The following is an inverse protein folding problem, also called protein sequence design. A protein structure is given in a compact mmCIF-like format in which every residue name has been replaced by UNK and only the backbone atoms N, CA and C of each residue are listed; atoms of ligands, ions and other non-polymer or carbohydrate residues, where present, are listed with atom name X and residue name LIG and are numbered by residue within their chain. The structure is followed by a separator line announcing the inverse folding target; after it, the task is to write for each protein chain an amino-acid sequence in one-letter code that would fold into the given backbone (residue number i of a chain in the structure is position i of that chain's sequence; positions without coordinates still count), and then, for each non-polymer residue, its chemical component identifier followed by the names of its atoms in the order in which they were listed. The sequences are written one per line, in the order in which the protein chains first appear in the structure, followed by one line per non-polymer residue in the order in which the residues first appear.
data_IF_470942522950
#
_entry.id   IF_470942522950
#
_cell.length_a   1.000
_cell.length_b   1.000
_cell.length_c   1.000
_cell.angle_alpha   90.00
_cell.angle_beta   90.00
_cell.angle_gamma   90.00
#
_symmetry.space_group_name_H-M   'P 1'
#
loop_
_entity.id
_entity.type
_entity.pdbx_description
1 polymer ?
#
# COMPACT_ATOMS: atom_id res chain seq x y z
N UNK A 1 16.28 -1.28 -26.64
CA UNK A 1 17.10 -1.11 -26.09
C UNK A 1 16.26 -2.17 -24.73
N UNK A 2 17.07 -2.31 -23.63
CA UNK A 2 16.52 -3.06 -22.38
C UNK A 2 14.74 -2.30 -22.10
N UNK A 3 14.43 -3.27 -22.04
CA UNK A 3 13.01 -2.81 -21.00
C UNK A 3 13.11 -2.58 -19.90
N UNK A 4 12.38 -0.99 -19.49
CA UNK A 4 12.77 -0.54 -18.09
C UNK A 4 11.68 0.39 -17.30
N UNK A 5 11.59 0.16 -16.51
CA UNK A 5 10.22 1.15 -15.17
C UNK A 5 10.76 1.82 -14.62
N UNK A 6 10.78 3.84 -14.62
CA UNK A 6 10.88 4.54 -13.72
C UNK A 6 10.96 4.18 -11.97
N UNK A 7 11.92 4.29 -11.77
CA UNK A 7 11.66 4.71 -10.09
C UNK A 7 11.06 5.79 -9.87
N UNK A 8 9.89 6.06 -8.72
CA UNK A 8 9.12 7.07 -8.26
C UNK A 8 10.14 8.58 -7.68
N UNK A 9 11.04 8.17 -7.27
CA UNK A 9 12.50 8.71 -6.83
C UNK A 9 13.42 8.56 -7.57
N UNK A 10 13.95 9.35 -8.50
CA UNK A 10 14.83 9.26 -9.08
C UNK A 10 16.00 8.88 -8.67
N UNK A 11 16.29 9.23 -7.25
CA UNK A 11 17.15 9.06 -6.70
C UNK A 11 17.71 8.33 -5.31
N UNK A 12 16.44 7.47 -4.70
CA UNK A 12 16.35 6.97 -3.99
C UNK A 12 16.79 5.14 -3.97
N UNK A 13 18.03 4.98 -4.04
CA UNK A 13 18.45 3.93 -4.46
C UNK A 13 18.02 2.87 -2.63
N UNK A 14 18.41 2.90 -1.84
CA UNK A 14 18.03 2.28 -0.36
C UNK A 14 18.17 3.01 0.78
N UNK A 15 17.71 1.94 1.74
CA UNK A 15 18.01 2.83 3.04
C UNK A 15 16.79 4.06 3.56
N UNK A 16 16.99 4.50 4.39
CA UNK A 16 16.09 5.21 4.93
C UNK A 16 15.89 7.01 3.92
N UNK A 17 14.66 7.35 3.94
CA UNK A 17 13.93 8.64 3.29
C UNK A 17 14.97 9.56 4.01
N UNK A 18 15.51 10.95 2.55
CA UNK A 18 15.44 11.70 3.16
C UNK A 18 14.88 13.02 2.42
N UNK A 19 15.49 14.70 2.79
CA UNK A 19 14.47 15.53 2.40
C UNK A 19 15.14 15.82 0.79
N UNK A 20 16.26 15.30 0.73
CA UNK A 20 16.82 15.68 -0.86
C UNK A 20 16.25 14.47 -1.31
N UNK A 21 15.69 13.24 -1.32
CA UNK A 21 14.73 11.98 -1.96
C UNK A 21 13.62 12.56 -2.06
N UNK A 22 12.82 13.49 -0.93
CA UNK A 22 11.76 13.57 -1.33
C UNK A 22 11.59 15.20 -2.15
N UNK A 23 12.46 15.89 -2.98
CA UNK A 23 12.54 16.29 -3.72
C UNK A 23 12.78 15.95 -5.01
N UNK A 24 13.30 14.50 -4.79
CA UNK A 24 12.97 13.69 -6.32
C UNK A 24 11.89 13.55 -6.65
N UNK A 25 11.06 13.00 -6.35
CA UNK A 25 9.87 12.38 -6.89
C UNK A 25 9.52 13.21 -8.58
N UNK A 26 9.42 12.24 -9.37
CA UNK A 26 8.82 12.03 -10.55
C UNK A 26 7.28 12.77 -10.48
N UNK A 27 6.96 13.56 -11.44
CA UNK A 27 5.31 14.34 -11.40
C UNK A 27 4.98 14.37 -9.79
N UNK A 28 5.69 15.15 -9.07
CA UNK A 28 5.49 16.66 -7.99
C UNK A 28 6.77 17.13 -8.29
N UNK A 29 8.12 17.19 -7.39
CA UNK A 29 9.44 17.67 -7.35
C UNK A 29 9.90 18.02 -8.97
N UNK A 30 9.88 17.29 -9.71
CA UNK A 30 10.31 17.06 -10.36
C UNK A 30 9.29 16.44 -12.21
N UNK A 31 9.61 16.90 -13.05
CA UNK A 31 9.07 16.56 -14.12
C UNK A 31 8.50 14.73 -13.86
N UNK A 32 7.45 14.97 -14.36
CA UNK A 32 6.81 13.94 -14.87
C UNK A 32 6.89 12.57 -15.72
N UNK A 33 6.09 11.29 -15.51
CA UNK A 33 6.53 10.22 -17.09
C UNK A 33 5.38 9.98 -17.89
N UNK A 34 4.16 11.47 -17.58
CA UNK A 34 3.27 11.44 -19.13
C UNK A 34 3.58 12.01 -20.01
N UNK A 35 4.47 11.41 -20.36
CA UNK A 35 4.95 12.04 -21.89
C UNK A 35 5.53 10.77 -22.99
N UNK A 36 5.76 11.28 -24.07
CA UNK A 36 6.87 10.04 -24.94
C UNK A 36 7.48 9.72 -24.54
N UNK A 37 8.59 10.69 -24.29
CA UNK A 37 10.34 10.63 -23.55
C UNK A 37 10.41 11.31 -22.44
N UNK A 38 11.11 11.05 -21.79
CA UNK A 38 11.64 11.36 -20.73
C UNK A 38 13.44 11.08 -20.39
N UNK A 39 13.94 11.92 -19.84
CA UNK A 39 15.27 11.82 -19.32
C UNK A 39 15.49 11.45 -17.86
N UNK A 40 15.90 10.76 -17.95
CA UNK A 40 16.24 9.97 -16.70
C UNK A 40 17.94 9.83 -15.81
N UNK A 41 18.02 9.35 -14.55
CA UNK A 41 19.29 9.40 -14.24
C UNK A 41 19.50 7.59 -14.29
N UNK A 42 20.62 6.96 -14.47
CA UNK A 42 20.74 5.67 -14.45
C UNK A 42 20.39 5.17 -13.64
N UNK A 43 20.68 5.42 -12.24
CA UNK A 43 19.77 5.11 -10.88
C UNK A 43 18.14 5.38 -10.94
N UNK A 44 17.77 6.07 -11.31
CA UNK A 44 16.40 6.23 -11.74
C UNK A 44 15.41 5.19 -12.60
N UNK A 45 16.07 4.30 -12.83
CA UNK A 45 15.86 3.52 -13.56
C UNK A 45 15.75 1.86 -13.09
N UNK A 46 15.12 0.83 -13.38
CA UNK A 46 14.84 -0.65 -12.89
C UNK A 46 14.61 -1.43 -14.55
N UNK A 47 15.00 -2.55 -14.42
CA UNK A 47 14.15 -3.57 -15.12
C UNK A 47 13.08 -4.16 -14.87
N UNK A 48 12.29 -3.73 -15.95
CA UNK A 48 11.15 -4.60 -16.08
C UNK A 48 10.56 -6.09 -16.15
N UNK A 49 10.26 -6.38 -15.25
CA UNK A 49 9.92 -7.72 -14.86
C UNK A 49 9.44 -8.11 -16.56
N UNK A 50 10.04 -9.40 -16.91
CA UNK A 50 9.85 -10.10 -18.12
C UNK A 50 9.01 -9.91 -18.80
N UNK A 51 7.65 -10.88 -17.88
CA UNK A 51 6.08 -11.27 -18.00
C UNK A 51 5.56 -10.11 -18.21
N UNK A 52 5.68 -9.10 -17.83
CA UNK A 52 4.59 -7.90 -17.87
C UNK A 52 4.80 -7.51 -19.04
N UNK A 53 3.58 -6.57 -19.43
CA UNK A 53 3.56 -5.95 -20.56
C UNK A 53 3.60 -4.52 -19.95
N UNK A 54 3.72 -3.15 -21.31
CA UNK A 54 4.16 -2.07 -20.80
C UNK A 54 2.92 -1.30 -20.13
N UNK A 55 1.78 -1.61 -20.24
CA UNK A 55 0.64 -1.31 -19.35
C UNK A 55 0.63 -1.81 -17.68
N UNK A 56 0.84 -3.15 -17.76
CA UNK A 56 1.10 -3.67 -16.60
C UNK A 56 2.56 -3.05 -15.83
N UNK A 57 3.51 -2.99 -15.94
CA UNK A 57 4.75 -2.50 -15.57
C UNK A 57 4.44 -0.91 -15.11
N UNK A 58 4.03 -0.34 -16.05
CA UNK A 58 3.08 1.52 -15.73
C UNK A 58 2.56 1.31 -14.18
N UNK A 59 2.12 0.85 -13.86
CA UNK A 59 1.77 0.52 -12.28
C UNK A 59 2.18 0.29 -10.92
N UNK A 60 3.57 -0.13 -11.40
CA UNK A 60 4.40 -0.30 -9.77
C UNK A 60 5.07 0.49 -9.65
N UNK A 61 5.64 1.73 -10.10
CA UNK A 61 6.35 2.63 -9.80
C UNK A 61 5.80 3.38 -8.20
N UNK A 62 4.23 3.56 -8.38
CA UNK A 62 3.81 3.86 -7.26
C UNK A 62 2.64 3.10 -6.96
N UNK A 63 1.77 2.82 -7.06
CA UNK A 63 0.91 2.52 -6.62
C UNK A 63 1.19 0.79 -5.69
N UNK A 64 1.97 -0.44 -6.25
CA UNK A 64 2.54 -1.39 -6.31
C UNK A 64 3.88 -1.15 -4.97
N UNK A 65 4.65 -0.05 -5.40
CA UNK A 65 5.72 -0.11 -4.52
C UNK A 65 5.44 0.86 -3.18
N UNK A 66 4.32 1.02 -3.17
CA UNK A 66 3.31 1.76 -1.93
C UNK A 66 2.91 0.55 -0.63
N UNK A 67 1.77 0.17 -2.09
CA UNK A 67 1.73 -1.43 -1.17
C UNK A 67 3.01 -2.43 -0.52
N UNK A 68 4.06 -2.66 -1.05
CA UNK A 68 5.29 -3.33 -1.05
C UNK A 68 5.98 -2.97 -0.06
N UNK A 69 5.96 -1.02 0.27
CA UNK A 69 6.34 -0.90 1.32
C UNK A 69 5.73 -0.88 2.67
N UNK A 70 4.36 -0.47 2.55
CA UNK A 70 3.39 -0.90 3.40
C UNK A 70 3.21 -2.19 4.20
N UNK A 71 3.43 -3.38 3.35
CA UNK A 71 3.41 -4.89 3.66
C UNK A 71 4.36 -5.07 4.43
N UNK A 72 5.80 -4.30 3.99
CA UNK A 72 7.02 -4.54 4.49
C UNK A 72 8.00 -3.72 5.58
N UNK A 73 7.23 -2.82 5.94
CA UNK A 73 7.82 -2.30 7.04
C UNK A 73 7.12 -2.57 8.98
N UNK A 74 7.84 -3.06 9.76
CA UNK A 74 9.40 -2.95 9.80
C UNK A 74 10.13 -4.15 9.63
N UNK A 75 9.26 -5.32 9.43
CA UNK A 75 9.25 -6.48 8.93
C UNK A 75 8.13 -6.83 8.08
N UNK A 76 8.16 -8.11 7.02
CA UNK A 76 7.75 -8.35 6.42
C UNK A 76 6.04 -8.75 7.15
N UNK A 77 4.93 -8.43 6.47
CA UNK A 77 3.55 -9.06 6.73
C UNK A 77 3.89 -10.79 6.82
N UNK A 78 3.83 -11.68 7.73
CA UNK A 78 3.94 -13.11 7.65
C UNK A 78 2.64 -13.71 7.05
N UNK A 79 2.66 -14.77 6.77
CA UNK A 79 1.45 -15.54 6.52
C UNK A 79 0.63 -15.93 7.71
N UNK A 80 -0.54 -16.04 7.66
CA UNK A 80 -1.35 -15.53 8.80
C UNK A 80 -1.71 -14.91 9.71
N UNK A 81 -0.96 -13.53 9.35
CA UNK A 81 -1.28 -12.33 10.03
C UNK A 81 -2.51 -11.57 8.93
N UNK A 82 -3.49 -10.49 9.89
CA UNK A 82 -4.60 -9.97 9.02
C UNK A 82 -3.95 -8.72 8.45
N UNK A 83 -4.62 -7.97 7.88
CA UNK A 83 -3.96 -7.35 7.16
C UNK A 83 -5.43 -6.52 6.87
N UNK A 84 -5.97 -5.03 7.53
CA UNK A 84 -7.17 -4.00 6.72
C UNK A 84 -6.41 -3.30 5.80
N UNK A 85 -7.21 -3.27 4.60
CA UNK A 85 -6.66 -2.79 3.18
C UNK A 85 -7.85 -1.42 3.47
N UNK A 86 -8.13 -0.27 3.58
CA UNK A 86 -8.32 0.68 3.45
C UNK A 86 -8.97 1.02 1.97
N UNK A 87 -9.74 1.02 1.61
CA UNK A 87 -10.43 1.33 -0.02
C UNK A 87 -10.13 0.45 -1.17
N UNK A 88 -10.07 0.43 -2.35
CA UNK A 88 -10.04 -0.13 -3.26
C UNK A 88 -9.45 0.61 -4.62
N UNK A 89 -8.72 1.28 -4.05
CA UNK A 89 -7.68 2.65 -4.95
C UNK A 89 -6.35 1.42 -5.29
N UNK A 90 -5.63 1.66 -6.52
CA UNK A 90 -4.19 0.43 -6.80
C UNK A 90 -3.34 0.56 -5.79
N UNK A 91 -3.32 1.19 -4.51
CA UNK A 91 -2.38 0.45 -3.56
C UNK A 91 -3.12 -0.46 -2.75
N UNK A 92 -4.49 -0.41 -2.76
CA UNK A 92 -5.37 -1.55 -1.77
C UNK A 92 -5.79 -2.86 -2.85
N UNK A 93 -5.15 -2.32 -4.17
CA UNK A 93 -5.81 -3.82 -4.69
C UNK A 93 -4.21 -4.45 -4.85
N UNK A 94 -2.87 -3.75 -5.24
CA UNK A 94 -1.97 -4.25 -5.31
C UNK A 94 -1.49 -5.38 -3.73
N UNK A 95 -2.17 -4.48 -2.69
CA UNK A 95 -1.71 -4.56 -1.21
C UNK A 95 -2.59 -6.01 -1.10
N UNK A 96 -3.80 -6.59 -2.00
CA UNK A 96 -4.68 -7.37 -1.75
C UNK A 96 -3.96 -8.55 -2.12
N UNK A 97 -3.45 -8.61 -3.48
CA UNK A 97 -2.62 -9.43 -4.39
C UNK A 97 -1.21 -9.63 -3.66
N UNK A 98 -0.70 -9.25 -2.90
CA UNK A 98 0.18 -9.57 -2.43
C UNK A 98 0.32 -9.91 -0.83
N UNK A 99 -0.94 -9.53 0.03
CA UNK A 99 -1.21 -9.95 0.98
C UNK A 99 -1.51 -12.05 1.07
N UNK A 100 -2.19 -11.57 -0.40
CA UNK A 100 -2.33 -13.50 -1.37
C UNK A 100 -1.48 -14.22 -1.43
N UNK A 101 -0.41 -13.68 -1.69
CA UNK A 101 1.01 -14.06 -2.18
C UNK A 101 1.81 -14.26 -0.77
N UNK A 102 1.82 -13.65 0.07
CA UNK A 102 2.55 -13.88 1.39
C UNK A 102 1.69 -14.28 2.46
N UNK A 103 0.23 -14.91 1.89
CA UNK A 103 0.13 -16.14 2.94
C UNK A 103 -1.07 -15.70 4.20
N UNK A 104 -1.49 -14.01 3.95
CA UNK A 104 -1.58 -13.20 4.88
C UNK A 104 -3.22 -13.35 4.89
N UNK A 105 -3.97 -12.86 5.88
CA UNK A 105 -5.63 -12.69 5.91
C UNK A 105 -5.71 -11.07 5.33
N UNK A 106 -6.85 -11.03 5.06
CA UNK A 106 -7.15 -9.70 4.72
C UNK A 106 -8.71 -8.98 4.83
N UNK A 107 -8.73 -8.11 5.12
CA UNK A 107 -9.94 -7.45 5.45
C UNK A 107 -10.05 -6.18 4.74
N UNK A 108 -11.09 -5.79 3.81
CA UNK A 108 -11.25 -4.86 2.91
C UNK A 108 -12.24 -3.99 2.95
N UNK A 109 -12.30 -2.43 3.04
CA UNK A 109 -13.48 -1.71 3.13
C UNK A 109 -13.37 -0.80 2.06
N UNK A 110 -15.04 -0.44 1.61
CA UNK A 110 -15.12 -0.10 0.72
C UNK A 110 -16.81 0.97 0.69
N UNK A 111 -16.59 1.91 -0.08
CA UNK A 111 -18.31 2.21 -0.12
C UNK A 111 -19.16 1.71 -1.06
N UNK A 112 -18.58 0.85 -2.11
CA UNK A 112 -19.08 0.01 -2.88
C UNK A 112 -19.14 -1.05 -2.82
N UNK A 113 -19.93 -1.86 -3.19
CA UNK A 113 -20.11 -3.69 -2.94
C UNK A 113 -19.61 -3.67 -4.32
N UNK A 114 -20.11 -3.37 -5.28
CA UNK A 114 -19.33 -4.05 -6.58
C UNK A 114 -17.73 -3.97 -6.46
N UNK A 115 -17.33 -2.90 -6.12
CA UNK A 115 -15.70 -2.72 -5.79
C UNK A 115 -15.22 -3.75 -4.94
N UNK A 116 -15.97 -3.96 -3.45
CA UNK A 116 -16.09 -5.53 -2.66
C UNK A 116 -15.69 -6.53 -3.67
N UNK A 117 -16.45 -7.33 -4.33
CA UNK A 117 -16.62 -7.82 -5.45
C UNK A 117 -15.61 -8.20 -6.46
N UNK A 118 -15.36 -6.99 -7.13
CA UNK A 118 -14.14 -7.26 -7.59
C UNK A 118 -12.83 -7.29 -7.12
N UNK A 119 -12.71 -6.94 -5.71
CA UNK A 119 -11.70 -7.33 -4.79
C UNK A 119 -11.90 -9.23 -4.38
N UNK A 120 -12.86 -9.65 -4.36
CA UNK A 120 -12.75 -10.91 -3.90
C UNK A 120 -12.15 -11.80 -5.00
N UNK A 121 -12.36 -11.29 -6.62
CA UNK A 121 -11.41 -12.23 -7.73
C UNK A 121 -10.19 -12.21 -7.16
N UNK A 122 -9.38 -11.24 -6.61
CA UNK A 122 -7.87 -10.93 -6.02
C UNK A 122 -7.56 -12.16 -4.98
N UNK A 123 -8.26 -12.75 -4.03
CA UNK A 123 -7.95 -13.75 -3.24
C UNK A 123 -9.07 -13.37 -2.47
N UNK A 124 -9.29 -14.55 -1.25
CA UNK A 124 -9.78 -14.64 0.00
C UNK A 124 -9.94 -14.01 0.93
N UNK A 125 -10.77 -12.45 1.02
CA UNK A 125 -10.80 -11.66 2.40
C UNK A 125 -12.18 -11.57 2.92
N UNK A 126 -12.06 -10.72 3.95
CA UNK A 126 -13.68 -10.43 4.69
C UNK A 126 -13.91 -8.99 3.89
N UNK A 127 -15.36 -8.31 3.78
CA UNK A 127 -15.57 -7.18 3.19
C UNK A 127 -16.55 -6.06 4.32
N UNK A 128 -16.15 -5.23 4.21
CA UNK A 128 -16.68 -4.02 4.68
C UNK A 128 -17.82 -3.15 4.07
N UNK A 129 -19.04 -2.98 3.63
CA UNK A 129 -18.91 -1.86 3.36
C UNK A 129 -19.02 -0.60 4.12
N UNK A 130 -18.31 0.52 4.48
CA UNK A 130 -18.60 1.99 5.50
C UNK A 130 -20.03 2.31 5.44
N UNK A 131 -20.60 2.34 4.30
CA UNK A 131 -21.23 3.05 3.91
C UNK A 131 -22.94 2.45 4.96
N UNK A 132 -22.93 1.23 4.81
CA UNK A 132 -23.82 0.48 5.72
C UNK A 132 -23.13 -0.10 7.24
N UNK A 133 -21.56 0.14 7.29
CA UNK A 133 -21.47 0.12 8.80
C UNK A 133 -20.38 0.90 8.76
N UNK A 134 -20.91 2.19 9.39
CA UNK A 134 -19.64 3.30 9.38
C UNK A 134 -18.65 3.54 10.77
N UNK A 135 -19.28 2.15 11.60
CA UNK A 135 -18.69 1.88 12.94
C UNK A 135 -17.63 0.39 12.43
N UNK A 136 -16.87 0.33 11.03
CA UNK A 136 -16.41 -0.37 10.58
C UNK A 136 -14.93 -0.86 11.29
N UNK A 137 -14.62 -0.34 12.40
CA UNK A 137 -13.42 -0.89 13.21
C UNK A 137 -14.09 -1.73 13.93
N UNK A 138 -15.47 -1.17 14.76
CA UNK A 138 -16.05 -2.39 15.69
C UNK A 138 -16.30 -3.58 14.25
N UNK A 139 -16.76 -3.79 13.96
CA UNK A 139 -17.04 -4.65 12.64
C UNK A 139 -15.48 -5.35 12.96
N UNK A 140 -14.44 -4.65 12.44
CA UNK A 140 -12.87 -5.64 12.19
C UNK A 140 -12.83 -6.52 13.40
N UNK A 141 -13.06 -5.49 14.50
CA UNK A 141 -12.65 -6.22 15.85
C UNK A 141 -13.61 -7.74 16.23
N UNK A 142 -15.01 -7.54 16.06
CA UNK A 142 -15.36 -8.95 15.64
C UNK A 142 -15.11 -9.88 14.67
N UNK A 143 -14.50 -9.70 13.59
CA UNK A 143 -14.12 -10.21 12.48
C UNK A 143 -12.39 -10.76 13.16
N UNK A 144 -11.81 -10.17 14.05
CA UNK A 144 -10.76 -10.97 14.62
C UNK A 144 -10.84 -10.88 16.28
N UNK A 145 -12.11 -11.04 16.45
CA UNK A 145 -12.54 -12.01 17.55
C UNK A 145 -11.91 -10.89 19.17
N UNK A 146 -11.83 -9.80 18.72
CA UNK A 146 -11.25 -8.54 19.73
C UNK A 146 -10.29 -8.24 19.59
N UNK A 147 -9.27 -8.90 18.80
CA UNK A 147 -7.96 -9.16 19.09
C UNK A 147 -7.46 -7.99 18.23
N UNK A 148 -8.11 -7.13 16.59
CA UNK A 148 -7.74 -6.02 16.11
C UNK A 148 -6.82 -7.17 14.85
N UNK A 149 -6.39 -5.62 14.07
CA UNK A 149 -5.62 -6.58 13.30
C UNK A 149 -3.78 -6.37 12.99
N UNK A 150 -2.97 -7.50 12.68
CA UNK A 150 -1.98 -6.53 12.55
C UNK A 150 -1.13 -5.28 12.19
N UNK A 151 -1.60 -5.33 10.73
CA UNK A 151 -1.47 -4.41 9.79
C UNK A 151 -2.44 -3.48 9.40
N UNK A 152 -2.62 -2.23 9.39
CA UNK A 152 -3.07 -1.16 8.31
C UNK A 152 -2.48 -0.54 7.24
N UNK A 153 -3.01 -1.17 5.97
CA UNK A 153 -2.92 -0.40 4.94
C UNK A 153 -3.72 1.03 4.81
N UNK A 154 -3.47 1.97 5.29
CA UNK A 154 -4.40 3.04 5.56
C UNK A 154 -3.92 4.68 4.57
N UNK A 155 -4.85 4.90 3.60
CA UNK A 155 -4.75 5.70 2.65
C UNK A 155 -5.36 6.32 2.97
N UNK A 156 -7.06 6.87 3.74
CA UNK A 156 -7.93 7.69 4.04
C UNK A 156 -7.66 9.28 4.95
N UNK A 157 -6.55 8.95 5.92
CA UNK A 157 -5.87 10.15 6.71
C UNK A 157 -6.65 10.11 7.52
N UNK A 158 -7.10 11.83 8.09
CA UNK A 158 -8.21 12.20 9.13
C UNK A 158 -9.21 11.51 9.36
N UNK A 159 -9.98 11.24 8.42
CA UNK A 159 -11.65 10.85 8.42
C UNK A 159 -11.61 9.25 8.68
N UNK A 160 -10.43 8.76 8.60
CA UNK A 160 -10.25 7.00 9.37
C UNK A 160 -9.08 6.64 9.57
N UNK A 161 -8.30 7.49 9.97
CA UNK A 161 -7.65 7.62 11.74
C UNK A 161 -7.58 7.01 12.41
N UNK A 162 -8.83 7.92 13.36
CA UNK A 162 -9.09 6.80 14.89
C UNK A 162 -9.69 5.81 14.51
N UNK A 163 -10.19 5.27 13.88
CA UNK A 163 -11.23 3.84 13.33
C UNK A 163 -9.86 3.12 13.08
N UNK A 164 -8.43 3.36 12.25
CA UNK A 164 -7.60 2.67 12.53
C UNK A 164 -6.84 2.28 13.35
N UNK A 165 -6.41 3.42 14.19
CA UNK A 165 -6.07 3.16 15.91
C UNK A 165 -7.10 2.11 16.18
N UNK A 166 -8.36 1.81 16.14
CA UNK A 166 -9.22 1.17 17.49
C UNK A 166 -9.26 0.01 16.34
N UNK A 167 -9.03 -0.48 15.04
CA UNK A 167 -9.12 -1.54 14.50
C UNK A 167 -8.07 -2.28 14.66
N UNK A 168 -6.89 -1.63 14.79
CA UNK A 168 -5.63 -2.26 14.93
C UNK A 168 -4.66 -3.35 16.07
N UNK A 169 -4.16 -4.24 16.16
CA UNK A 169 -3.99 -5.01 17.29
C UNK A 169 -2.92 -3.94 18.58
N UNK A 170 -2.76 -4.30 19.75
CA UNK A 170 -1.67 -4.28 20.46
C UNK A 170 -0.58 -4.52 20.09
N UNK A 171 0.74 -3.48 19.93
CA UNK A 171 1.74 -3.74 19.19
C UNK A 171 1.49 -3.63 17.54
N UNK A 172 0.53 -3.68 16.99
CA UNK A 172 0.19 -4.01 15.34
C UNK A 172 0.70 -2.11 14.77
N UNK A 173 0.76 -2.08 13.85
CA UNK A 173 1.59 -1.32 12.94
C UNK A 173 0.76 -0.93 11.95
N UNK A 174 0.21 0.72 11.45
CA UNK A 174 -0.21 1.29 10.29
C UNK A 174 0.73 1.94 9.63
N UNK A 175 0.38 1.66 8.65
CA UNK A 175 1.02 2.23 7.44
C UNK A 175 0.44 3.48 7.00
N UNK A 176 0.64 4.60 6.66
CA UNK A 176 -0.04 6.11 7.09
C UNK A 176 0.38 6.23 5.05
N UNK A 177 -0.52 6.10 4.38
CA UNK A 177 0.11 6.47 2.88
C UNK A 177 -0.80 8.27 2.90
N UNK A 178 -1.64 7.39 3.12
CA UNK A 178 -2.83 9.07 2.15
C UNK A 178 -3.79 9.98 3.01
N UNK A 179 -4.02 10.99 2.61
CA UNK A 179 -5.06 12.05 3.27
C UNK A 179 -6.30 12.08 2.29
N UNK A 180 -7.34 11.25 1.73
CA UNK A 180 -7.95 11.03 0.83
C UNK A 180 -9.46 12.00 1.39
N UNK A 181 -9.31 11.65 2.81
CA UNK A 181 -10.38 12.16 3.48
C UNK A 181 -10.55 13.71 3.83
N UNK A 182 -8.82 14.24 3.82
CA UNK A 182 -8.48 16.13 4.11
C UNK A 182 -6.81 16.06 4.54
N UNK A 183 -6.70 17.20 4.59
CA UNK A 183 -5.31 17.26 5.22
C UNK A 183 -5.13 17.60 6.50
N UNK A 184 -6.31 18.25 6.76
CA UNK A 184 -5.94 18.56 8.51
C UNK A 184 -6.89 17.84 9.11
N UNK A 185 -7.29 17.47 10.87
CA UNK A 185 -7.95 16.64 11.79
C UNK A 185 -6.96 16.53 12.90
N UNK A 186 -7.98 16.94 14.13
CA UNK A 186 -7.72 16.80 15.38
C UNK A 186 -7.47 14.90 15.74
N UNK A 187 -6.31 14.22 15.88
CA UNK A 187 -6.47 12.77 16.44
C UNK A 187 -6.10 12.79 17.85
N UNK A 188 -6.54 11.84 18.37
CA UNK A 188 -6.31 11.58 19.93
C UNK A 188 -4.43 10.85 19.92
N UNK A 189 -3.42 10.97 20.38
CA UNK A 189 -2.65 10.53 20.75
C UNK A 189 -2.65 9.27 21.90
N UNK A 190 -3.42 9.57 22.40
CA UNK A 190 -3.70 8.40 23.91
C UNK A 190 -4.14 7.12 23.24
N UNK A 191 -4.71 6.37 22.16
CA UNK A 191 -4.50 4.97 22.31
C UNK A 191 -3.68 4.43 21.16
N UNK A 192 -3.06 5.30 20.75
CA UNK A 192 -1.73 4.70 19.77
C UNK A 192 -0.57 4.70 20.89
N UNK A 193 -0.58 5.07 22.05
CA UNK A 193 0.18 4.90 22.89
C UNK A 193 -0.22 3.99 23.79
N UNK A 194 -1.40 3.39 24.32
CA UNK A 194 -1.90 2.55 24.93
C UNK A 194 -1.85 1.18 24.55
N UNK A 195 -2.08 1.25 23.24
CA UNK A 195 -1.77 -0.01 22.38
C UNK A 195 -0.18 -0.57 21.89
N UNK A 196 0.56 0.48 22.11
CA UNK A 196 2.08 0.25 21.16
C UNK A 196 1.86 0.50 20.25
N UNK A 197 0.80 0.87 19.66
CA UNK A 197 1.13 1.14 17.91
C UNK A 197 2.01 1.65 17.00
N UNK A 198 2.78 1.16 16.50
CA UNK A 198 4.16 1.71 15.10
C UNK A 198 2.89 2.42 14.33
N UNK A 199 3.03 3.79 13.70
CA UNK A 199 2.43 4.57 12.87
C UNK A 199 3.43 5.29 12.04
N UNK A 200 4.03 4.80 10.67
CA UNK A 200 4.92 4.77 9.83
C UNK A 200 4.33 5.80 8.73
N UNK A 201 4.80 6.94 8.41
CA UNK A 201 4.54 7.54 7.19
C UNK A 201 5.00 6.97 6.05
N UNK A 202 4.52 6.26 5.10
CA UNK A 202 5.09 5.87 3.97
C UNK A 202 4.47 6.55 2.39
N UNK A 203 6.03 7.20 1.91
CA UNK A 203 6.07 8.27 0.64
C UNK A 203 6.50 6.83 -0.47
N UNK A 204 5.66 5.88 -0.67
CA UNK A 204 5.93 5.08 -1.60
C UNK A 204 7.34 4.70 -1.40
N UNK A 205 8.06 4.03 -2.08
CA UNK A 205 9.75 3.18 -1.38
C UNK A 205 10.86 3.56 -2.67
N UNK A 206 11.89 2.74 -1.84
CA UNK A 206 13.29 3.21 -2.47
C UNK A 206 13.72 2.39 -3.80
N UNK A 207 14.25 2.36 -4.35
CA UNK A 207 14.56 1.24 -5.66
C UNK A 207 15.12 -0.22 -5.42
N UNK A 208 15.75 0.02 -4.43
CA UNK A 208 15.93 -1.72 -3.45
C UNK A 208 14.82 -1.91 -3.52
N UNK A 209 13.96 -1.57 -2.49
CA UNK A 209 12.23 -1.87 -2.41
C UNK A 209 11.40 -2.45 -3.51
N UNK A 210 11.70 -1.77 -4.48
CA UNK A 210 11.06 -1.97 -5.96
C UNK A 210 11.81 -3.36 -6.46
N UNK A 211 13.12 -3.39 -6.17
CA UNK A 211 13.72 -4.62 -6.86
C UNK A 211 13.76 -6.15 -6.33
N UNK A 212 13.25 -5.52 -4.74
CA UNK A 212 12.77 -6.81 -3.85
C UNK A 212 11.19 -7.16 -4.50
N UNK A 213 10.52 -6.03 -4.64
CA UNK A 213 8.98 -6.12 -5.45
C UNK A 213 9.36 -7.03 -6.77
N UNK A 214 9.95 -6.48 -7.33
CA UNK A 214 9.90 -7.11 -8.36
C UNK A 214 10.54 -8.71 -8.69
N UNK A 215 11.07 -8.87 -7.90
CA UNK A 215 11.82 -10.43 -7.56
C UNK A 215 9.97 -11.30 -7.27
N UNK A 216 9.77 -10.49 -6.11
CA UNK A 216 8.47 -11.25 -5.81
C UNK A 216 7.20 -11.75 -6.74
N UNK A 217 7.16 -10.51 -8.27
CA UNK A 217 6.32 -10.82 -8.81
C UNK A 217 6.48 -11.38 -9.76
N UNK A 218 7.59 -11.72 -10.51
CA UNK A 218 8.12 -12.66 -10.80
C UNK A 218 8.17 -14.08 -10.42
N UNK A 219 8.70 -14.32 -9.47
CA UNK A 219 8.54 -15.29 -8.48
C UNK A 219 7.30 -16.40 -8.34
N UNK A 220 5.76 -15.13 -8.53
CA UNK A 220 4.92 -15.68 -8.32
C UNK A 220 3.90 -15.46 -9.68
N UNK A 221 4.43 -14.98 -10.40
CA UNK A 221 3.71 -14.75 -11.99
C UNK A 221 2.54 -13.75 -11.41
N UNK A 222 2.45 -12.83 -10.71
CA UNK A 222 1.80 -12.30 -10.26
C UNK A 222 1.44 -11.23 -11.55
N UNK A 223 0.43 -11.23 -11.91
CA UNK A 223 -0.23 -9.62 -12.85
C UNK A 223 -1.43 -8.76 -12.45
N UNK A 224 -0.52 -7.58 -12.89
CA UNK A 224 -1.41 -6.21 -12.25
C UNK A 224 -2.37 -6.12 -12.69
N UNK A 225 -3.55 -5.71 -11.75
CA UNK A 225 -5.01 -5.63 -12.18
C UNK A 225 -5.27 -4.47 -12.89
N UNK A 226 -5.46 -3.85 -14.39
CA UNK A 226 -5.80 -2.91 -14.37
C UNK A 226 -7.45 -2.67 -14.87
N UNK A 227 -7.89 -1.99 -14.57
CA UNK A 227 -9.16 -1.05 -14.98
C UNK A 227 -9.59 -1.15 -16.28
N UNK A 228 -10.67 -1.46 -17.22
CA UNK A 228 -10.87 -0.95 -18.64
C UNK A 228 -11.89 0.60 -18.57
#
# INVERSE_FOLDING_TARGET
GDRVTSCFFSNWVAGEISAPVMASALGGARQGVLAEEVILPEDGVIPTPSDLTDEEAATLPCAALTAWHALTLPRPVKAGETVLLLGTGGVSVFAQQFCKMMGARTIVTSSSNDKLEKMKALGPSEFINYRTNPEWDAVVLELTAGSGVDRVVEVGGPGTFDRSVNAVRVGGTIGLIGVLTGVSGATNPTPIMAKSITVKGIYVGSRAMFADMNRAIEAHNLKPVIDQ
#
